data_IF_965888333267
#
_entry.id   IF_965888333267
#
_cell.length_a   1.000
_cell.length_b   1.000
_cell.length_c   1.000
_cell.angle_alpha   90.00
_cell.angle_beta   90.00
_cell.angle_gamma   90.00
#
_symmetry.space_group_name_H-M   'P 1'
#
loop_
_entity.id
_entity.type
_entity.pdbx_description
1 polymer ?
#
# COMPACT_ATOMS: atom_id res chain seq x y z
N UNK A 1 71.97 12.39 22.95
CA UNK A 1 70.42 12.32 23.27
C UNK A 1 69.71 12.57 22.08
N UNK A 2 69.17 11.77 21.47
CA UNK A 2 68.10 11.08 21.80
C UNK A 2 66.68 11.53 21.25
N UNK A 3 65.99 10.82 20.07
CA UNK A 3 64.56 11.04 19.77
C UNK A 3 63.80 12.19 19.42
N UNK A 4 63.28 12.60 18.46
CA UNK A 4 62.55 12.02 17.31
C UNK A 4 61.15 11.60 17.90
N UNK A 5 60.23 12.51 16.75
CA UNK A 5 58.63 12.39 17.16
C UNK A 5 58.21 13.26 15.91
N UNK A 6 57.61 13.44 14.41
CA UNK A 6 57.26 12.38 14.08
C UNK A 6 55.76 12.50 14.41
N UNK A 7 54.49 13.24 13.26
CA UNK A 7 53.58 12.83 12.68
C UNK A 7 52.26 13.05 13.14
N UNK A 8 51.09 13.07 12.16
CA UNK A 8 50.29 12.90 12.13
C UNK A 8 48.86 13.65 13.03
N UNK A 9 48.47 14.91 12.43
CA UNK A 9 47.22 15.10 12.12
C UNK A 9 46.19 14.21 11.74
N UNK A 10 45.34 13.94 12.24
CA UNK A 10 43.75 12.80 12.50
C UNK A 10 43.24 13.58 11.68
N UNK A 11 42.82 12.96 10.47
CA UNK A 11 41.52 13.77 9.76
C UNK A 11 40.45 12.75 10.54
N UNK A 12 39.28 13.46 11.06
CA UNK A 12 37.94 12.78 11.58
C UNK A 12 37.26 12.78 9.92
N UNK A 13 37.16 11.33 9.20
CA UNK A 13 36.03 11.28 8.78
C UNK A 13 35.30 10.46 9.52
N UNK A 14 34.14 11.38 9.93
CA UNK A 14 33.10 10.74 10.42
C UNK A 14 31.80 9.93 9.18
N UNK A 15 32.16 8.75 8.75
CA UNK A 15 31.83 8.01 7.96
C UNK A 15 30.03 7.56 8.92
N UNK A 16 29.30 8.14 8.22
CA UNK A 16 27.85 8.11 8.48
C UNK A 16 27.51 6.26 8.45
N UNK A 17 27.67 5.05 8.68
CA UNK A 17 27.84 3.71 9.31
C UNK A 17 26.04 3.99 8.68
N UNK A 18 24.99 3.58 7.80
CA UNK A 18 23.80 3.53 7.36
C UNK A 18 23.89 1.94 8.30
N UNK A 19 22.54 2.07 9.58
CA UNK A 19 22.38 0.84 9.71
C UNK A 19 21.69 0.07 8.87
N UNK A 20 22.42 -1.12 8.61
CA UNK A 20 21.78 -2.18 7.81
C UNK A 20 20.95 -2.91 9.09
N UNK A 21 19.82 -2.72 9.18
CA UNK A 21 18.67 -3.46 10.17
C UNK A 21 18.85 -4.88 9.51
N UNK A 22 19.24 -6.05 10.79
CA UNK A 22 19.15 -7.34 9.92
C UNK A 22 17.66 -7.66 10.18
N UNK A 23 16.98 -8.14 8.82
CA UNK A 23 15.98 -8.75 9.79
C UNK A 23 15.63 -9.44 10.53
N UNK A 24 14.32 -9.30 11.71
CA UNK A 24 14.65 -10.83 12.35
C UNK A 24 14.04 -12.25 12.33
N UNK A 25 14.64 -12.91 12.46
CA UNK A 25 14.22 -14.50 12.07
C UNK A 25 13.39 -14.55 12.54
N UNK A 26 12.47 -14.34 13.49
CA UNK A 26 11.36 -14.71 14.90
C UNK A 26 10.52 -13.64 14.85
N UNK A 27 10.11 -12.36 13.52
CA UNK A 27 9.32 -12.03 13.22
C UNK A 27 8.71 -12.37 12.00
N UNK A 28 7.33 -11.99 11.87
CA UNK A 28 6.87 -11.91 10.40
C UNK A 28 6.23 -10.50 10.34
N UNK A 29 6.52 -9.77 11.22
CA UNK A 29 6.26 -8.59 11.58
C UNK A 29 6.77 -7.64 10.25
N UNK A 30 6.27 -6.90 9.62
CA UNK A 30 7.16 -5.81 8.49
C UNK A 30 7.84 -5.27 9.34
N UNK A 31 8.97 -4.45 8.96
CA UNK A 31 10.23 -4.35 9.84
C UNK A 31 10.08 -2.32 9.62
N UNK A 32 9.93 -2.21 10.91
CA UNK A 32 10.28 -0.89 11.22
C UNK A 32 8.65 -0.04 11.39
N UNK A 33 8.56 0.81 12.61
CA UNK A 33 7.31 1.89 12.40
C UNK A 33 7.06 2.46 11.22
N UNK A 34 6.06 2.34 10.60
CA UNK A 34 5.71 3.76 9.73
C UNK A 34 6.09 4.93 10.04
N UNK A 35 6.93 5.61 9.38
CA UNK A 35 6.43 7.32 9.85
C UNK A 35 5.19 8.20 10.04
N UNK A 36 4.36 7.78 10.94
CA UNK A 36 2.92 8.25 10.94
C UNK A 36 2.49 9.91 10.98
N UNK A 37 4.15 10.28 10.58
CA UNK A 37 3.78 11.95 10.33
C UNK A 37 3.14 12.60 8.78
N UNK A 38 2.26 11.77 8.23
CA UNK A 38 1.89 11.82 7.19
C UNK A 38 0.12 12.55 7.58
N UNK A 39 0.47 14.22 7.57
CA UNK A 39 -0.59 14.53 7.40
C UNK A 39 -1.89 14.32 6.33
N UNK A 40 -2.94 14.05 7.00
CA UNK A 40 -4.82 13.90 6.28
C UNK A 40 -4.63 14.72 5.79
N UNK A 41 -4.88 14.88 4.20
CA UNK A 41 -5.18 15.69 3.21
C UNK A 41 -6.63 15.05 2.51
N UNK A 42 -7.51 16.12 3.51
CA UNK A 42 -9.13 15.97 3.11
C UNK A 42 -9.22 16.36 1.91
N UNK A 43 -9.81 15.82 1.24
CA UNK A 43 -10.24 15.82 -0.12
C UNK A 43 -12.04 15.84 -0.25
N UNK A 44 -12.73 17.18 -0.58
CA UNK A 44 -14.03 17.04 -1.20
C UNK A 44 -15.14 16.27 -2.02
N UNK A 45 -13.57 15.82 -3.50
CA UNK A 45 -14.72 15.03 -4.30
C UNK A 45 -12.76 14.35 -5.18
N UNK A 46 -13.15 13.14 -5.79
CA UNK A 46 -12.35 12.54 -6.06
C UNK A 46 -11.63 13.39 -7.26
N UNK A 47 -11.76 14.60 -8.01
CA UNK A 47 -11.06 15.70 -8.97
C UNK A 47 -10.07 16.42 -7.65
N UNK A 48 -10.53 17.06 -6.70
CA UNK A 48 -9.72 17.76 -5.80
C UNK A 48 -8.97 16.62 -5.15
N UNK A 49 -8.65 15.17 -5.23
CA UNK A 49 -8.39 14.64 -4.42
C UNK A 49 -6.90 14.48 -5.72
N UNK A 50 -7.14 14.34 -6.58
CA UNK A 50 -6.23 14.31 -7.56
C UNK A 50 -5.03 15.40 -7.37
N UNK A 51 -6.00 16.35 -7.23
CA UNK A 51 -4.84 18.17 -7.17
C UNK A 51 -3.98 17.78 -5.98
N UNK A 52 -3.75 17.50 -4.63
CA UNK A 52 -3.67 17.44 -3.08
C UNK A 52 -3.17 16.27 -2.69
N UNK A 53 -3.49 15.74 -3.68
CA UNK A 53 -2.75 13.86 -3.28
C UNK A 53 -1.51 13.79 -4.18
N UNK A 54 -0.48 13.28 -3.67
CA UNK A 54 0.97 12.96 -4.59
C UNK A 54 1.66 11.92 -4.01
N UNK A 55 1.46 11.08 -3.14
CA UNK A 55 2.01 9.71 -2.60
C UNK A 55 1.22 8.50 -2.30
N UNK A 56 1.18 7.53 -2.38
CA UNK A 56 0.63 6.32 -1.95
C UNK A 56 0.02 6.79 -0.54
N UNK A 57 0.76 7.30 0.22
CA UNK A 57 0.51 7.82 1.80
C UNK A 57 -0.68 8.47 2.42
N UNK A 58 -0.65 9.96 0.73
CA UNK A 58 -2.10 10.64 1.05
C UNK A 58 -3.08 9.41 0.93
N UNK A 59 -3.21 8.94 -0.18
CA UNK A 59 -4.36 7.68 -0.72
C UNK A 59 -4.63 6.54 0.53
N UNK A 60 -3.48 6.29 1.57
CA UNK A 60 -3.41 5.70 2.26
C UNK A 60 -4.12 5.74 3.43
N UNK A 61 -3.95 7.10 3.81
CA UNK A 61 -4.47 8.01 4.68
C UNK A 61 -5.98 8.32 5.10
N UNK A 62 -6.34 8.48 3.32
CA UNK A 62 -7.74 8.83 3.19
C UNK A 62 -8.41 7.24 3.26
N UNK A 63 -7.90 5.98 3.04
CA UNK A 63 -8.49 4.86 3.03
C UNK A 63 -8.73 4.44 4.35
N UNK A 64 -7.96 4.36 5.44
CA UNK A 64 -8.21 4.40 6.54
C UNK A 64 -8.92 5.40 7.49
N UNK A 65 -9.54 6.27 6.94
CA UNK A 65 -10.45 7.24 7.53
C UNK A 65 -11.40 6.99 7.10
N UNK A 66 -11.33 6.72 5.88
CA UNK A 66 -13.37 6.70 5.15
C UNK A 66 -13.66 4.85 4.52
N UNK A 67 -13.11 4.44 4.47
CA UNK A 67 -13.16 2.62 3.64
C UNK A 67 -13.70 1.91 4.70
N UNK A 68 -15.07 1.45 4.29
CA UNK A 68 -15.77 0.24 4.96
C UNK A 68 -15.56 -0.99 4.00
N UNK A 69 -15.63 -2.19 4.65
CA UNK A 69 -15.49 -3.04 3.95
C UNK A 69 -16.72 -4.06 3.42
N UNK A 70 -17.06 -4.33 2.09
CA UNK A 70 -18.27 -4.81 1.79
C UNK A 70 -18.27 -6.18 1.66
N UNK A 71 -19.13 -6.82 2.90
CA UNK A 71 -18.69 -8.27 2.91
C UNK A 71 -19.79 -8.97 2.39
N UNK A 72 -21.32 -8.06 2.02
CA UNK A 72 -22.10 -9.09 1.17
C UNK A 72 -22.03 -9.07 -0.36
N UNK A 73 -20.94 -7.86 -1.03
CA UNK A 73 -20.28 -7.79 -2.19
C UNK A 73 -18.93 -8.59 -2.55
N UNK A 74 -18.37 -9.14 -1.42
CA UNK A 74 -17.14 -10.08 -1.11
C UNK A 74 -17.66 -11.34 -1.57
N UNK A 75 -19.28 -11.73 -0.60
CA UNK A 75 -19.57 -13.21 -1.11
C UNK A 75 -20.25 -13.05 -2.75
N UNK A 76 -20.70 -12.01 -2.57
CA UNK A 76 -20.86 -11.93 -4.17
C UNK A 76 -19.88 -12.43 -5.38
N UNK A 77 -18.68 -12.30 -5.18
CA UNK A 77 -17.37 -12.58 -5.33
C UNK A 77 -16.71 -13.33 -5.16
N UNK A 78 -17.45 -14.04 -4.36
CA UNK A 78 -16.36 -15.52 -3.67
C UNK A 78 -16.37 -16.36 -5.28
N UNK A 79 -15.57 -17.18 -5.27
CA UNK A 79 -15.54 -18.27 -6.09
C UNK A 79 -16.07 -19.07 -6.67
N UNK A 80 -17.39 -19.39 -5.54
CA UNK A 80 -18.46 -19.99 -5.38
C UNK A 80 -19.36 -19.47 -6.74
N UNK A 81 -19.85 -18.09 -6.41
CA UNK A 81 -20.53 -17.54 -6.85
C UNK A 81 -20.02 -16.98 -8.54
N UNK A 82 -18.84 -16.80 -8.70
CA UNK A 82 -18.37 -16.45 -9.79
C UNK A 82 -18.57 -17.53 -10.54
N UNK A 83 -18.45 -18.47 -10.70
CA UNK A 83 -19.09 -20.16 -11.46
C UNK A 83 -20.43 -20.20 -11.71
N UNK A 84 -21.16 -19.32 -11.14
CA UNK A 84 -22.46 -19.14 -10.89
C UNK A 84 -22.61 -18.09 -12.14
N UNK A 85 -22.27 -16.98 -12.07
CA UNK A 85 -22.94 -15.90 -12.49
C UNK A 85 -21.15 -14.50 -12.41
N UNK A 86 -20.75 -14.49 -13.35
CA UNK A 86 -19.16 -13.78 -13.53
C UNK A 86 -19.87 -12.19 -13.80
N UNK A 87 -20.80 -11.66 -13.73
CA UNK A 87 -21.29 -10.22 -13.96
C UNK A 87 -21.61 -9.60 -12.80
N UNK A 88 -19.86 -9.17 -12.95
CA UNK A 88 -19.55 -8.24 -11.71
C UNK A 88 -19.21 -7.11 -11.50
N UNK A 89 -19.91 -5.79 -11.51
CA UNK A 89 -19.23 -3.59 -11.76
C UNK A 89 -18.14 -4.10 -10.93
N UNK A 90 -16.80 -3.99 -11.21
CA UNK A 90 -15.74 -3.19 -10.52
C UNK A 90 -15.86 -1.37 -10.25
N UNK A 91 -16.15 -0.75 -9.46
CA UNK A 91 -16.14 0.75 -8.97
C UNK A 91 -14.70 1.35 -9.69
N UNK A 92 -15.54 2.30 -10.69
CA UNK A 92 -14.10 3.42 -11.13
C UNK A 92 -13.32 4.14 -9.80
N UNK A 93 -12.45 4.97 -9.95
CA UNK A 93 -11.94 5.38 -8.73
C UNK A 93 -13.06 6.41 -8.06
N UNK A 94 -13.40 7.21 -9.16
CA UNK A 94 -14.42 8.29 -8.60
C UNK A 94 -15.84 7.79 -8.33
N UNK A 95 -16.18 6.67 -8.48
CA UNK A 95 -17.05 6.20 -7.90
C UNK A 95 -17.13 5.29 -6.54
N UNK A 96 -15.92 4.72 -6.20
CA UNK A 96 -15.30 4.57 -5.33
C UNK A 96 -15.16 5.49 -3.83
N UNK A 97 -14.52 6.71 -4.57
CA UNK A 97 -14.76 7.99 -3.70
C UNK A 97 -15.57 8.02 -2.97
N UNK A 98 -16.62 7.99 -4.28
CA UNK A 98 -17.84 8.49 -3.08
C UNK A 98 -19.01 7.80 -2.65
N UNK A 99 -18.33 6.10 -2.92
CA UNK A 99 -19.12 4.95 -2.54
C UNK A 99 -18.41 4.91 -0.57
N UNK A 100 -17.31 5.08 -0.73
CA UNK A 100 -16.72 5.01 0.52
C UNK A 100 -16.44 3.17 1.18
N UNK A 101 -16.83 2.14 0.31
CA UNK A 101 -17.12 0.87 0.62
C UNK A 101 -17.19 -0.21 -0.72
N UNK A 102 -16.67 -0.96 -0.21
CA UNK A 102 -16.47 -2.09 -1.54
C UNK A 102 -15.81 -3.07 -0.97
N UNK A 103 -15.11 -3.72 -2.24
CA UNK A 103 -14.40 -5.29 -1.60
C UNK A 103 -12.47 -4.75 -1.80
N UNK A 104 -11.75 -5.90 -2.17
CA UNK A 104 -10.56 -6.01 -2.26
C UNK A 104 -10.41 -5.56 -3.63
N UNK A 105 -11.12 -5.65 -5.17
CA UNK A 105 -10.71 -5.22 -6.16
C UNK A 105 -11.10 -4.19 -6.25
N UNK A 106 -12.13 -3.73 -5.66
CA UNK A 106 -12.73 -2.02 -6.24
C UNK A 106 -11.41 -1.12 -5.31
N UNK A 107 -11.13 -1.39 -4.43
CA UNK A 107 -10.05 -0.59 -3.42
C UNK A 107 -8.64 -0.94 -4.59
N UNK A 108 -8.10 -2.10 -4.77
CA UNK A 108 -6.68 -2.10 -5.58
C UNK A 108 -7.12 -1.42 -6.88
N UNK A 109 -8.31 -1.39 -7.39
CA UNK A 109 -8.31 -0.08 -8.27
C UNK A 109 -8.04 1.36 -8.55
N UNK A 110 -9.32 1.50 -7.03
CA UNK A 110 -8.77 2.81 -6.02
C UNK A 110 -6.98 3.43 -6.07
N UNK A 111 -7.05 2.69 -5.74
CA UNK A 111 -5.15 2.74 -5.27
C UNK A 111 -4.59 2.66 -6.66
N UNK A 112 -4.28 1.87 -7.85
CA UNK A 112 -3.81 1.57 -8.81
C UNK A 112 -3.93 3.01 -9.56
N UNK A 113 -5.13 2.99 -9.93
CA UNK A 113 -5.51 4.48 -10.59
C UNK A 113 -5.41 5.44 -10.14
N UNK A 114 -5.35 5.36 -8.85
CA UNK A 114 -5.43 7.36 -8.32
C UNK A 114 -4.02 6.90 -8.30
N UNK A 115 -2.61 6.16 -8.25
CA UNK A 115 -1.39 6.34 -8.15
C UNK A 115 -1.19 6.61 -9.37
N UNK A 116 -1.27 5.82 -10.53
CA UNK A 116 -1.13 6.05 -12.46
C UNK A 116 -1.53 7.85 -12.19
N UNK A 117 -2.38 8.53 -11.94
CA UNK A 117 -2.71 9.99 -11.77
C UNK A 117 -1.98 10.92 -11.13
N UNK A 118 -1.34 10.40 -9.90
CA UNK A 118 -0.55 11.45 -9.11
C UNK A 118 0.53 10.89 -9.13
N UNK A 119 1.29 9.99 -9.07
CA UNK A 119 2.64 9.29 -9.04
C UNK A 119 2.61 8.42 -10.56
N UNK A 120 2.83 8.90 -11.38
CA UNK A 120 3.00 7.62 -12.22
C UNK A 120 4.48 6.76 -12.21
N UNK A 121 5.11 7.75 -11.73
CA UNK A 121 6.59 7.01 -11.30
C UNK A 121 7.01 5.88 -10.87
N UNK A 122 6.48 5.46 -9.75
CA UNK A 122 6.06 4.72 -8.64
C UNK A 122 5.42 3.43 -9.00
N UNK A 123 5.38 2.88 -11.03
CA UNK A 123 5.04 1.89 -11.47
C UNK A 123 3.83 0.71 -10.60
N UNK A 124 2.61 1.51 -10.69
CA UNK A 124 1.75 0.71 -9.93
C UNK A 124 1.23 0.05 -10.47
N UNK A 125 0.92 -1.33 -9.87
CA UNK A 125 0.43 -2.62 -10.68
C UNK A 125 -1.20 -2.88 -9.71
N UNK A 126 -1.40 -4.17 -10.46
CA UNK A 126 -2.62 -4.95 -9.96
C UNK A 126 -1.59 -6.05 -9.54
N UNK A 127 -2.21 -6.35 -8.21
CA UNK A 127 -1.73 -7.58 -7.45
C UNK A 127 -2.33 -8.45 -7.10
N UNK A 128 -2.69 -9.84 -7.37
CA UNK A 128 -3.78 -11.08 -7.04
C UNK A 128 -3.23 -12.28 -6.14
N UNK A 129 -3.33 -12.51 -5.57
CA UNK A 129 -3.16 -12.93 -4.34
C UNK A 129 -3.85 -13.94 -4.31
N UNK A 130 -3.43 -15.33 -4.28
CA UNK A 130 -4.68 -16.68 -4.05
C UNK A 130 -3.99 -17.34 -2.71
N UNK A 131 -5.21 -17.22 -1.85
CA UNK A 131 -4.50 -17.75 -0.81
C UNK A 131 -5.01 -19.24 -0.04
N UNK A 132 -5.19 -19.97 0.70
CA UNK A 132 -5.62 -20.84 1.00
C UNK A 132 -7.07 -20.96 1.60
N UNK A 133 -8.14 -21.94 0.73
CA UNK A 133 -9.53 -21.72 0.52
C UNK A 133 -10.22 -21.26 1.89
N UNK A 134 -10.52 -20.30 2.46
CA UNK A 134 -11.36 -19.89 3.25
C UNK A 134 -13.30 -19.79 2.56
N UNK A 135 -14.08 -20.84 4.42
CA UNK A 135 -15.06 -20.63 4.04
C UNK A 135 -15.97 -19.91 4.62
N UNK A 136 -16.82 -19.20 4.16
CA UNK A 136 -17.39 -17.65 4.73
C UNK A 136 -19.22 -17.80 4.30
N UNK A 137 -20.04 -18.55 4.85
CA UNK A 137 -21.14 -18.56 5.01
C UNK A 137 -21.72 -19.04 3.68
N UNK A 138 -20.59 -20.36 3.70
CA UNK A 138 -20.99 -21.45 2.54
C UNK A 138 -19.98 -21.54 1.21
N UNK A 139 -19.99 -20.21 1.19
CA UNK A 139 -19.58 -19.34 -0.15
C UNK A 139 -17.36 -19.95 0.38
N UNK A 140 -16.93 -20.09 -0.97
CA UNK A 140 -14.98 -20.18 -0.87
C UNK A 140 -14.79 -18.96 -1.36
N UNK A 141 -13.73 -18.79 -0.82
CA UNK A 141 -13.18 -17.04 -0.97
C UNK A 141 -11.44 -17.66 -0.81
N UNK A 142 -11.05 -17.39 -2.12
CA UNK A 142 -9.15 -17.63 -1.91
C UNK A 142 -8.48 -16.32 -2.99
N UNK A 143 -9.20 -15.58 -3.53
CA UNK A 143 -8.57 -14.69 -4.35
C UNK A 143 -8.34 -12.86 -3.62
N UNK A 144 -7.52 -12.60 -3.19
CA UNK A 144 -7.38 -11.48 -2.70
C UNK A 144 -6.82 -10.12 -3.56
N UNK A 145 -7.27 -9.32 -3.24
CA UNK A 145 -6.70 -8.39 -4.36
C UNK A 145 -5.49 -7.13 -3.80
N UNK A 146 -4.44 -6.32 -4.22
CA UNK A 146 -4.18 -5.60 -4.01
C UNK A 146 -3.14 -4.06 -4.90
N UNK A 147 -3.13 -3.83 -4.28
CA UNK A 147 -2.10 -2.13 -5.16
C UNK A 147 -0.75 -2.55 -4.92
N UNK A 148 0.09 -2.35 -5.49
CA UNK A 148 1.77 -2.58 -5.27
C UNK A 148 2.42 -1.36 -6.83
N UNK A 149 3.56 -0.82 -5.94
CA UNK A 149 3.97 0.09 -6.26
C UNK A 149 5.31 -0.43 -5.93
N UNK A 150 6.33 0.50 -6.48
CA UNK A 150 7.43 0.64 -5.93
C UNK A 150 7.72 1.71 -5.08
N UNK A 151 9.09 1.74 -4.56
CA UNK A 151 9.83 3.09 -3.46
C UNK A 151 11.23 3.06 -3.65
N UNK A 152 11.61 3.94 -3.71
CA UNK A 152 13.32 3.89 -4.29
C UNK A 152 14.16 3.08 -4.93
N UNK A 153 13.23 2.53 -5.80
CA UNK A 153 13.84 1.23 -7.19
C UNK A 153 14.06 -0.05 -6.84
#
# INVERSE_FOLDING_TARGET
MFKGFLLFILFFLTVSVGALHSADPSSDAPDSPRDSTVVFKAADSYEHALQVWKTPEDISAWIAHNFSYDMDRAIRLSATQRAINNDFSIYTPSQFFATKSGVCVDLSRFGVETLRSIDPQSDPKYLMIEFAPMHVAGNTLRLHWMASFRRDG
#
